data_IF_912716499769
#
_entry.id   IF_912716499769
#
_cell.length_a   1.000
_cell.length_b   1.000
_cell.length_c   1.000
_cell.angle_alpha   90.00
_cell.angle_beta   90.00
_cell.angle_gamma   90.00
#
_symmetry.space_group_name_H-M   'P 1'
#
loop_
_entity.id
_entity.type
_entity.pdbx_description
1 polymer ?
#
# COMPACT_ATOMS: atom_id res chain seq x y z
N UNK A 1 -1.04 4.32 -7.50
CA UNK A 1 0.05 4.62 -6.13
C UNK A 1 -0.11 6.01 -5.91
N UNK A 2 0.08 7.61 -6.42
CA UNK A 2 0.33 8.70 -5.82
C UNK A 2 -1.54 9.21 -5.40
N UNK A 3 -2.44 8.67 -6.36
CA UNK A 3 -3.92 8.78 -6.01
C UNK A 3 -3.99 8.45 -4.79
N UNK A 4 -3.33 7.40 -4.30
CA UNK A 4 -3.73 6.93 -2.77
C UNK A 4 -3.51 7.86 -1.58
N UNK A 5 -1.77 8.78 -1.71
CA UNK A 5 -1.71 9.10 -0.84
C UNK A 5 -2.44 10.32 -0.73
N UNK A 6 -2.87 10.71 -2.09
CA UNK A 6 -3.13 12.41 -2.05
C UNK A 6 -4.84 11.84 -1.75
N UNK A 7 -5.76 11.20 -1.66
CA UNK A 7 -7.17 10.92 -1.33
C UNK A 7 -7.16 11.48 0.03
N UNK A 8 -8.27 11.77 0.17
CA UNK A 8 -8.79 12.30 1.42
C UNK A 8 -9.07 11.37 2.51
N UNK A 9 -8.40 11.26 3.65
CA UNK A 9 -9.23 10.64 4.44
C UNK A 9 -9.78 11.46 5.93
N UNK A 10 -11.48 11.68 5.53
CA UNK A 10 -12.36 12.65 6.38
C UNK A 10 -11.82 11.77 7.37
N UNK A 11 -11.75 13.15 8.74
CA UNK A 11 -12.23 12.42 10.18
C UNK A 11 -10.66 12.54 10.61
N UNK A 12 -9.68 12.31 9.48
CA UNK A 12 -8.16 12.41 9.90
C UNK A 12 -7.84 13.64 10.17
N UNK A 13 -6.70 13.71 11.42
CA UNK A 13 -5.68 15.33 11.82
C UNK A 13 -4.91 16.02 10.64
N UNK A 14 -4.44 15.05 9.33
CA UNK A 14 -3.71 15.92 8.43
C UNK A 14 -4.13 15.37 7.06
N UNK A 15 -5.25 14.42 7.35
CA UNK A 15 -5.61 13.89 5.86
C UNK A 15 -6.95 14.59 5.50
N UNK A 16 -7.81 15.10 6.60
CA UNK A 16 -9.03 15.31 6.09
C UNK A 16 -9.58 15.95 4.79
N UNK A 17 -8.21 16.74 4.41
CA UNK A 17 -8.32 17.33 2.90
C UNK A 17 -6.94 17.70 2.71
N UNK A 18 -6.45 16.89 2.13
CA UNK A 18 -4.65 16.75 1.11
C UNK A 18 -5.20 17.78 -0.26
N UNK A 19 -5.82 18.29 -0.30
CA UNK A 19 -5.61 19.24 -1.34
C UNK A 19 -4.51 20.71 -1.43
N UNK A 20 -3.99 21.04 -0.01
CA UNK A 20 -3.45 21.76 0.17
C UNK A 20 -1.42 20.93 -0.32
N UNK A 21 -1.50 19.90 0.33
CA UNK A 21 -0.76 18.84 -0.09
C UNK A 21 -0.72 18.61 -1.50
N UNK A 22 -1.58 18.19 -2.30
CA UNK A 22 -1.47 18.46 -3.93
C UNK A 22 -0.75 19.39 -4.30
N UNK A 23 -1.29 20.95 -4.24
CA UNK A 23 -1.12 21.82 -4.69
C UNK A 23 0.19 22.23 -4.73
N UNK A 24 0.80 22.24 -3.30
CA UNK A 24 2.35 22.56 -2.62
C UNK A 24 3.30 21.71 -3.22
N UNK A 25 3.01 20.42 -3.76
CA UNK A 25 3.39 19.48 -4.60
C UNK A 25 3.88 20.27 -6.00
N UNK A 26 3.05 20.64 -6.61
CA UNK A 26 3.06 21.39 -7.71
C UNK A 26 3.92 22.41 -7.50
N UNK A 27 3.44 23.64 -6.67
CA UNK A 27 4.32 24.68 -6.38
C UNK A 27 5.95 24.76 -6.02
N UNK A 28 6.31 23.41 -5.60
CA UNK A 28 7.15 22.88 -5.13
C UNK A 28 8.20 21.82 -6.65
N UNK A 29 7.37 21.99 -7.34
CA UNK A 29 7.48 21.57 -8.73
C UNK A 29 8.39 19.61 -8.53
N UNK A 30 7.03 18.84 -8.02
CA UNK A 30 7.38 17.88 -7.65
C UNK A 30 7.33 17.19 -9.38
N UNK A 31 8.50 16.25 -9.58
CA UNK A 31 8.52 15.11 -11.02
C UNK A 31 8.86 13.90 -10.65
N UNK A 32 8.34 12.80 -10.75
CA UNK A 32 8.76 11.33 -10.72
C UNK A 32 9.07 10.79 -12.10
N UNK A 33 10.40 10.34 -12.01
CA UNK A 33 10.89 9.95 -13.50
C UNK A 33 10.32 8.40 -13.23
N UNK A 34 9.73 8.00 -13.93
CA UNK A 34 9.63 6.38 -14.53
C UNK A 34 10.54 6.55 -15.51
N UNK A 35 12.02 5.18 -14.99
CA UNK A 35 12.61 5.17 -15.24
C UNK A 35 12.75 3.52 -16.26
N UNK A 36 13.76 2.88 -16.74
CA UNK A 36 13.77 1.47 -17.04
C UNK A 36 15.01 1.27 -16.35
N UNK A 37 15.15 -0.16 -16.21
CA UNK A 37 16.41 -0.67 -15.42
C UNK A 37 15.87 -1.15 -13.72
N UNK A 38 17.18 -1.20 -12.98
CA UNK A 38 16.71 -0.82 -11.76
C UNK A 38 17.92 0.01 -10.50
N UNK A 39 17.77 0.74 -9.39
CA UNK A 39 18.60 1.25 -9.14
C UNK A 39 20.13 0.35 -8.42
N UNK A 40 20.90 0.60 -9.59
CA UNK A 40 22.04 -0.23 -8.96
C UNK A 40 23.71 0.94 -8.82
N UNK A 41 23.03 2.59 -9.10
CA UNK A 41 23.79 3.46 -8.94
C UNK A 41 24.52 3.78 -10.22
N UNK A 42 24.07 2.78 -11.55
CA UNK A 42 25.07 2.92 -12.80
C UNK A 42 23.94 4.15 -13.82
N UNK A 43 22.65 4.09 -13.24
CA UNK A 43 21.52 4.98 -14.37
C UNK A 43 21.81 6.52 -14.10
N UNK A 44 22.03 6.97 -15.24
CA UNK A 44 22.21 8.49 -14.96
C UNK A 44 20.99 9.17 -14.59
N UNK A 45 20.08 8.60 -13.71
CA UNK A 45 18.70 9.17 -13.17
C UNK A 45 19.78 10.26 -12.06
N UNK A 46 20.42 10.76 -11.35
CA UNK A 46 20.85 11.68 -10.92
C UNK A 46 21.57 12.96 -11.18
N UNK A 47 21.33 12.81 -12.89
CA UNK A 47 21.50 13.45 -13.71
C UNK A 47 20.71 14.41 -14.18
N UNK A 48 19.52 14.30 -13.57
CA UNK A 48 17.85 14.45 -13.95
C UNK A 48 17.32 15.14 -12.85
N UNK A 49 16.73 16.30 -12.92
CA UNK A 49 15.68 16.54 -11.16
C UNK A 49 14.66 15.52 -11.73
N UNK A 50 14.41 14.90 -10.39
CA UNK A 50 13.04 14.61 -10.11
C UNK A 50 13.12 13.11 -9.16
N UNK A 51 12.55 12.73 -8.35
CA UNK A 51 12.10 11.37 -7.92
C UNK A 51 12.51 10.15 -8.70
N UNK A 52 13.58 9.31 -8.72
CA UNK A 52 13.84 7.92 -9.33
C UNK A 52 12.63 7.25 -8.78
N UNK A 53 11.99 6.45 -9.96
CA UNK A 53 11.42 5.12 -9.47
C UNK A 53 11.40 4.18 -10.72
N UNK A 54 12.13 3.10 -10.32
CA UNK A 54 12.66 2.59 -11.89
C UNK A 54 12.07 0.83 -11.89
N UNK A 55 11.77 0.58 -13.51
CA UNK A 55 10.79 -0.50 -13.91
C UNK A 55 10.73 -1.89 -12.96
N UNK A 56 12.19 -1.92 -12.63
CA UNK A 56 12.40 -3.13 -12.14
C UNK A 56 12.50 -3.37 -10.27
N UNK A 57 11.80 -1.92 -9.97
CA UNK A 57 11.66 -1.79 -8.66
C UNK A 57 9.74 -1.53 -8.60
N UNK A 58 9.44 -1.52 -9.72
CA UNK A 58 7.59 -1.74 -9.77
C UNK A 58 7.02 -3.18 -9.48
N UNK A 59 6.68 -3.57 -8.64
CA UNK A 59 5.81 -4.77 -8.49
C UNK A 59 4.42 -4.77 -8.96
N UNK A 60 3.91 -5.73 -9.50
CA UNK A 60 2.50 -5.52 -10.18
C UNK A 60 1.45 -6.76 -9.39
N UNK A 61 -0.03 -6.41 -8.75
CA UNK A 61 -0.68 -7.05 -7.93
C UNK A 61 -0.92 -8.02 -8.68
N UNK A 62 -0.95 -9.60 -8.49
CA UNK A 62 -1.19 -10.50 -9.69
C UNK A 62 0.33 -11.31 -10.13
N UNK A 63 1.42 -10.29 -10.79
CA UNK A 63 2.15 -10.95 -10.72
C UNK A 63 3.21 -12.00 -10.29
N UNK A 64 3.99 -12.82 -11.10
CA UNK A 64 4.61 -13.87 -10.33
C UNK A 64 5.57 -12.97 -8.95
N UNK A 65 5.63 -12.39 -9.48
CA UNK A 65 6.93 -11.16 -7.99
C UNK A 65 5.91 -11.42 -6.78
N UNK A 66 4.88 -10.53 -7.10
CA UNK A 66 4.24 -9.76 -6.25
C UNK A 66 3.34 -11.69 -5.54
N UNK A 67 2.95 -12.54 -6.48
CA UNK A 67 2.48 -13.46 -5.66
C UNK A 67 2.96 -14.43 -4.73
N UNK A 68 4.54 -14.87 -5.59
CA UNK A 68 5.86 -15.47 -4.95
C UNK A 68 6.46 -15.13 -4.02
N UNK A 69 5.91 -13.09 -3.21
CA UNK A 69 6.97 -12.35 -2.23
C UNK A 69 8.59 -12.63 -2.74
N UNK A 70 8.47 -12.09 -4.13
CA UNK A 70 10.11 -12.24 -4.16
C UNK A 70 11.28 -11.25 -3.71
N UNK A 71 11.51 -11.24 -2.59
CA UNK A 71 12.62 -9.87 -2.22
C UNK A 71 14.01 -10.52 -3.18
N UNK A 72 14.11 -11.23 -3.59
CA UNK A 72 15.11 -10.61 -4.29
C UNK A 72 15.39 -9.13 -5.08
N UNK A 73 14.22 -8.91 -5.33
CA UNK A 73 13.64 -7.28 -5.98
C UNK A 73 13.33 -6.67 -5.14
N UNK A 74 13.61 -4.90 -5.00
CA UNK A 74 13.59 -3.69 -3.68
C UNK A 74 11.73 -3.50 -4.52
N UNK A 75 10.37 -3.65 -3.85
CA UNK A 75 9.44 -3.15 -4.24
C UNK A 75 9.62 -1.38 -3.41
N UNK A 76 9.90 -0.50 -4.66
CA UNK A 76 10.34 0.70 -4.25
C UNK A 76 9.09 1.86 -4.67
N UNK A 77 7.77 1.38 -5.22
CA UNK A 77 6.80 1.84 -5.83
C UNK A 77 6.22 2.69 -4.24
N UNK A 78 5.77 2.39 -2.99
CA UNK A 78 5.36 2.74 -1.85
C UNK A 78 6.39 3.76 -1.04
N UNK A 79 7.66 3.73 -1.33
CA UNK A 79 8.51 4.66 -1.04
C UNK A 79 8.74 5.70 -1.59
N UNK A 80 9.23 5.39 -2.83
CA UNK A 80 9.62 6.81 -3.87
C UNK A 80 8.47 7.52 -4.10
N UNK A 81 7.06 7.20 -4.07
CA UNK A 81 6.26 7.94 -4.50
C UNK A 81 5.72 8.48 -3.04
N UNK A 82 6.33 8.00 -1.75
CA UNK A 82 6.43 8.56 -0.55
C UNK A 82 7.13 9.76 -0.61
N UNK A 83 8.24 9.79 -0.49
CA UNK A 83 9.11 10.69 -1.15
C UNK A 83 8.98 11.71 -1.62
N UNK A 84 8.85 11.90 -2.80
CA UNK A 84 7.86 12.92 -3.70
C UNK A 84 6.94 13.68 -3.26
N UNK A 85 5.90 12.82 -2.56
CA UNK A 85 4.68 13.18 -1.73
C UNK A 85 5.34 14.35 -0.69
N UNK A 86 6.23 13.37 0.41
CA UNK A 86 6.49 13.81 1.50
C UNK A 86 7.47 15.42 1.27
N UNK A 87 8.45 15.34 0.71
CA UNK A 87 9.57 16.28 -0.28
C UNK A 87 8.63 17.56 -0.30
N UNK A 88 7.96 17.21 -1.43
CA UNK A 88 7.21 18.37 -2.15
C UNK A 88 5.71 18.77 -1.49
N UNK A 89 5.22 17.83 -0.77
CA UNK A 89 3.93 18.17 -0.36
C UNK A 89 3.50 18.85 1.37
N UNK A 90 3.95 17.14 1.74
CA UNK A 90 3.70 17.43 3.51
C UNK A 90 4.94 18.94 3.97
N UNK A 91 5.82 17.86 3.18
CA UNK A 91 7.39 19.18 3.46
C UNK A 91 8.29 18.55 4.46
N UNK A 92 9.50 19.08 4.73
CA UNK A 92 10.53 18.54 5.13
C UNK A 92 10.96 19.96 5.56
N UNK A 93 11.24 20.17 7.04
CA UNK A 93 11.68 21.36 8.39
C UNK A 93 13.21 21.04 7.88
N UNK A 94 13.79 22.32 8.33
CA UNK A 94 15.42 22.58 8.23
C UNK A 94 15.94 22.66 7.00
N UNK A 95 14.85 22.31 5.79
CA UNK A 95 15.20 23.12 4.30
C UNK A 95 13.93 23.79 3.56
N UNK A 96 14.19 25.13 3.47
CA UNK A 96 13.90 26.32 2.98
C UNK A 96 12.72 26.04 1.86
N UNK A 97 13.67 24.70 1.06
CA UNK A 97 13.19 24.20 -0.85
C UNK A 97 12.09 23.41 -0.62
N UNK A 98 12.53 22.45 0.53
CA UNK A 98 10.97 21.46 0.65
C UNK A 98 9.89 22.43 1.75
N UNK A 99 9.97 23.12 2.31
CA UNK A 99 8.94 23.96 3.09
C UNK A 99 7.20 23.52 2.49
N UNK A 100 6.82 22.47 3.45
CA UNK A 100 5.58 21.80 2.79
C UNK A 100 4.25 22.03 3.34
N UNK A 101 3.32 21.72 3.17
CA UNK A 101 1.91 21.73 3.43
C UNK A 101 1.43 21.95 5.12
N UNK A 102 1.95 20.72 5.71
CA UNK A 102 1.58 19.96 6.72
C UNK A 102 3.12 20.11 7.94
N UNK A 103 3.94 21.91 8.35
CA UNK A 103 4.75 21.59 9.22
C UNK A 103 4.50 20.66 10.53
N UNK A 104 3.47 20.89 11.24
CA UNK A 104 3.33 20.35 12.38
C UNK A 104 3.27 18.73 12.28
N UNK A 105 2.71 18.04 11.02
CA UNK A 105 2.76 16.81 10.74
C UNK A 105 4.13 16.18 10.87
N UNK A 106 4.95 16.79 10.03
CA UNK A 106 6.49 17.03 9.89
C UNK A 106 7.22 16.83 11.25
N UNK A 107 7.03 18.01 12.18
CA UNK A 107 7.31 17.79 13.16
C UNK A 107 6.91 16.91 14.32
N UNK A 108 5.91 16.15 14.12
CA UNK A 108 5.39 14.75 14.22
C UNK A 108 6.71 13.41 13.74
N UNK A 109 6.69 13.66 12.86
CA UNK A 109 7.80 12.57 12.05
C UNK A 109 8.82 12.54 12.85
N UNK A 110 9.27 14.03 12.36
CA UNK A 110 11.04 14.28 12.99
C UNK A 110 11.20 13.90 14.21
N UNK A 111 10.03 13.92 15.36
CA UNK A 111 10.18 13.08 16.58
C UNK A 111 9.89 11.70 16.64
N UNK A 112 9.21 11.52 16.03
CA UNK A 112 9.15 10.18 16.31
C UNK A 112 10.41 9.51 15.50
N UNK A 113 10.75 10.10 14.48
CA UNK A 113 12.61 9.22 13.13
C UNK A 113 13.21 9.65 15.04
N UNK A 114 13.67 10.73 15.56
CA UNK A 114 14.90 10.92 16.63
C UNK A 114 14.38 9.63 17.48
N UNK A 115 13.55 9.79 18.32
CA UNK A 115 13.83 8.56 19.23
C UNK A 115 13.30 6.98 18.79
N UNK A 116 13.18 7.01 17.34
CA UNK A 116 13.86 5.29 16.51
C UNK A 116 14.98 4.87 16.40
N UNK A 117 15.63 6.30 16.07
CA UNK A 117 17.10 6.13 16.17
C UNK A 117 17.53 6.26 17.61
N UNK A 118 17.76 6.89 18.48
CA UNK A 118 17.87 6.89 19.85
C UNK A 118 17.05 5.47 20.62
N UNK A 119 16.65 5.20 20.94
CA UNK A 119 16.02 3.59 20.78
C UNK A 119 16.07 2.05 20.31
N UNK A 120 16.90 2.62 18.97
CA UNK A 120 17.45 1.61 18.18
C UNK A 120 15.99 0.80 17.62
N UNK A 121 15.23 1.48 17.46
CA UNK A 121 13.96 1.14 16.14
C UNK A 121 14.14 1.31 14.97
N UNK A 122 14.83 1.62 14.54
CA UNK A 122 15.51 1.97 13.39
C UNK A 122 16.88 2.89 12.95
N UNK A 123 17.50 1.90 11.72
CA UNK A 123 18.83 2.59 11.34
C UNK A 123 19.63 2.15 12.31
N UNK A 124 20.03 0.60 13.64
CA UNK A 124 20.59 0.98 14.77
C UNK A 124 21.97 -0.32 14.57
N UNK A 125 21.86 -0.72 12.96
CA UNK A 125 23.13 -1.53 12.70
C UNK A 125 24.63 -0.96 12.86
N UNK A 126 25.78 -1.30 13.03
CA UNK A 126 26.95 -0.75 13.22
C UNK A 126 27.24 -0.25 11.15
N UNK A 127 26.26 -1.36 10.97
CA UNK A 127 26.68 -1.00 9.23
C UNK A 127 25.94 -0.28 8.37
N UNK A 128 24.83 0.13 9.95
CA UNK A 128 23.93 1.60 8.74
C UNK A 128 24.61 3.15 9.04
N UNK A 129 25.90 2.97 10.08
CA UNK A 129 26.17 4.12 10.58
C UNK A 129 26.59 5.69 9.55
N UNK A 130 27.22 4.78 8.25
CA UNK A 130 27.57 5.18 7.27
C UNK A 130 26.56 6.10 6.47
N UNK A 131 25.41 5.35 6.69
CA UNK A 131 24.06 5.87 5.80
C UNK A 131 23.34 6.57 6.89
N UNK A 132 22.94 6.36 7.78
CA UNK A 132 22.64 7.45 8.85
C UNK A 132 23.17 8.63 9.18
N UNK A 133 24.74 8.85 8.82
CA UNK A 133 25.49 9.79 8.90
C UNK A 133 24.99 10.49 7.54
N UNK A 134 25.07 9.83 6.48
CA UNK A 134 24.95 10.83 4.93
C UNK A 134 23.39 11.65 5.37
N UNK A 135 22.42 10.51 5.17
CA UNK A 135 21.14 11.03 5.72
C UNK A 135 21.13 12.26 6.41
N UNK A 136 21.85 12.11 8.08
CA UNK A 136 21.79 13.48 8.63
C UNK A 136 22.18 14.85 7.84
N UNK A 137 22.93 14.84 6.87
CA UNK A 137 24.07 15.46 6.72
C UNK A 137 23.18 16.39 5.24
N UNK A 138 22.22 15.49 4.79
CA UNK A 138 21.00 15.04 3.53
C UNK A 138 19.67 16.00 4.49
N UNK A 139 19.88 15.62 5.59
CA UNK A 139 18.21 16.59 6.31
C UNK A 139 17.19 15.00 5.52
N UNK A 140 17.69 13.82 5.40
CA UNK A 140 16.25 12.56 4.79
C UNK A 140 16.27 11.97 5.73
N UNK A 141 16.53 12.00 7.20
CA UNK A 141 16.33 10.93 7.90
C UNK A 141 14.79 10.85 8.40
N UNK A 142 13.98 11.98 8.09
CA UNK A 142 12.49 11.80 7.96
C UNK A 142 11.39 10.97 7.30
N UNK A 143 12.46 11.22 6.14
CA UNK A 143 11.89 10.40 5.02
C UNK A 143 11.96 8.88 5.03
N UNK A 144 13.47 8.70 5.27
CA UNK A 144 13.73 7.08 5.06
C UNK A 144 13.09 6.21 6.64
N UNK A 145 12.94 6.78 7.84
CA UNK A 145 12.10 6.41 8.66
C UNK A 145 10.83 6.53 8.36
N UNK A 146 9.87 7.62 8.21
CA UNK A 146 8.47 6.83 7.83
C UNK A 146 8.26 6.22 6.63
N UNK A 147 8.92 6.05 5.40
CA UNK A 147 8.97 4.75 4.38
C UNK A 147 9.26 3.40 4.94
N UNK A 148 10.01 3.59 6.01
CA UNK A 148 9.83 1.93 6.62
C UNK A 148 8.93 1.57 7.64
N UNK A 149 8.26 2.50 8.30
CA UNK A 149 7.03 2.62 8.60
C UNK A 149 6.04 2.16 7.71
N UNK A 150 5.73 2.64 6.66
CA UNK A 150 4.82 2.64 6.14
C UNK A 150 4.91 1.57 5.38
N UNK A 151 6.20 0.72 4.88
CA UNK A 151 6.20 -0.31 4.04
C UNK A 151 5.82 -1.24 4.88
N UNK A 152 5.84 -1.83 6.48
CA UNK A 152 5.48 -2.56 7.46
C UNK A 152 4.30 -2.39 7.34
N UNK A 153 3.08 -0.81 7.54
CA UNK A 153 2.07 -1.10 8.00
C UNK A 153 1.00 -1.39 6.81
N UNK A 154 1.84 -1.42 5.33
CA UNK A 154 1.13 -1.95 4.25
C UNK A 154 1.28 -3.57 3.51
N UNK A 155 2.14 -3.92 4.85
CA UNK A 155 2.54 -5.23 4.52
C UNK A 155 3.68 -5.84 3.62
N UNK A 156 4.26 -4.53 3.08
CA UNK A 156 5.35 -5.16 1.85
C UNK A 156 6.26 -5.69 3.02
N UNK A 157 6.66 -5.93 3.96
CA UNK A 157 7.49 -7.06 4.40
C UNK A 157 7.48 -8.24 5.60
N UNK A 158 5.62 -8.30 5.50
CA UNK A 158 5.16 -9.19 6.14
C UNK A 158 5.29 -11.06 5.84
N UNK A 159 5.84 -11.23 4.54
CA UNK A 159 6.43 -12.57 4.07
C UNK A 159 7.72 -12.37 3.76
N UNK A 160 8.61 -11.69 4.26
CA UNK A 160 10.03 -11.80 4.38
C UNK A 160 10.56 -12.55 6.07
N UNK A 161 11.70 -13.46 5.23
CA UNK A 161 11.48 -14.70 6.55
C UNK A 161 12.51 -13.74 7.52
N UNK A 162 13.13 -12.27 7.22
CA UNK A 162 14.18 -11.97 8.61
C UNK A 162 13.25 -11.40 9.87
N UNK A 163 13.13 -11.39 10.84
CA UNK A 163 13.03 -11.15 12.38
C UNK A 163 11.74 -9.75 12.19
N UNK A 164 12.97 -8.61 11.03
CA UNK A 164 12.15 -7.54 10.98
C UNK A 164 12.06 -6.99 9.37
N UNK A 165 11.50 -5.59 9.78
CA UNK A 165 11.05 -5.07 8.12
C UNK A 165 12.35 -3.96 7.84
N UNK A 166 12.06 -3.81 6.53
CA UNK A 166 13.40 -2.78 5.60
C UNK A 166 14.47 -3.45 5.82
N UNK A 167 15.16 -4.99 5.55
CA UNK A 167 16.12 -5.20 5.60
C UNK A 167 16.78 -5.56 6.36
N UNK A 168 16.11 -5.64 7.94
CA UNK A 168 16.52 -5.84 8.89
C UNK A 168 16.77 -4.42 9.56
N UNK A 169 16.48 -3.17 8.78
CA UNK A 169 16.94 -1.62 9.39
C UNK A 169 15.55 -0.99 10.64
N UNK A 170 14.23 -1.98 10.47
CA UNK A 170 12.79 -1.30 11.13
C UNK A 170 12.46 -2.31 11.72
N UNK A 171 11.79 -1.84 13.55
CA UNK A 171 12.39 -3.30 14.36
C UNK A 171 10.73 -3.61 14.31
N UNK A 172 10.43 -3.29 13.38
CA UNK A 172 8.29 -3.92 13.68
C UNK A 172 8.33 -4.78 12.10
N UNK A 173 8.11 -5.76 11.26
CA UNK A 173 7.82 -6.57 10.32
C UNK A 173 6.16 -6.36 9.67
N UNK A 174 5.53 -6.20 10.64
CA UNK A 174 4.06 -6.15 10.11
C UNK A 174 3.31 -5.15 10.86
N UNK A 175 2.53 -5.17 10.26
CA UNK A 175 1.61 -4.02 10.86
C UNK A 175 1.41 -3.91 12.24
N UNK A 176 0.91 -4.90 12.70
CA UNK A 176 0.00 -5.23 13.45
C UNK A 176 1.64 -5.15 15.24
N UNK A 177 2.82 -5.26 14.47
CA UNK A 177 3.88 -5.02 15.28
C UNK A 177 4.28 -3.59 15.73
N UNK A 178 3.75 -3.06 14.50
CA UNK A 178 3.97 -1.30 14.82
C UNK A 178 3.62 -0.71 16.20
N UNK A 179 2.53 -0.99 16.37
CA UNK A 179 2.03 -0.27 17.84
C UNK A 179 2.63 -1.46 19.20
N UNK A 180 3.35 -1.85 19.14
CA UNK A 180 4.10 -2.85 20.20
C UNK A 180 5.58 -2.10 20.24
N UNK A 181 6.33 -2.19 19.33
CA UNK A 181 7.42 -1.91 18.69
C UNK A 181 7.90 -1.03 18.87
N UNK A 182 7.37 -0.04 17.92
CA UNK A 182 7.46 1.59 17.71
C UNK A 182 6.15 2.61 18.02
N UNK A 183 5.70 2.56 19.13
CA UNK A 183 4.05 3.47 19.52
C UNK A 183 4.56 4.32 18.82
N UNK A 184 5.50 5.23 18.68
CA UNK A 184 5.80 6.87 18.29
C UNK A 184 5.34 6.46 16.67
N UNK A 185 5.69 5.61 15.75
CA UNK A 185 5.35 5.06 14.10
C UNK A 185 4.30 4.88 14.11
N UNK A 186 3.57 4.10 15.17
CA UNK A 186 2.40 3.86 15.21
C UNK A 186 1.21 5.19 15.20
N UNK A 187 1.65 6.04 16.15
CA UNK A 187 1.13 7.50 16.22
C UNK A 187 0.94 8.11 15.11
N UNK A 188 2.02 8.35 14.14
CA UNK A 188 2.17 8.78 13.09
C UNK A 188 0.91 8.36 12.32
N UNK A 189 0.61 7.37 12.01
CA UNK A 189 -0.61 6.24 11.17
C UNK A 189 -1.80 6.22 11.75
N UNK A 190 -1.93 6.57 13.34
CA UNK A 190 -3.20 6.70 13.84
C UNK A 190 -4.21 7.32 13.30
N UNK A 191 -5.11 7.39 12.61
CA UNK A 191 -6.26 8.69 11.97
C UNK A 191 -5.39 10.28 11.78
N UNK A 192 -3.81 9.85 11.52
CA UNK A 192 -3.20 11.47 11.08
C UNK A 192 -3.34 11.62 9.63
N UNK A 193 -2.59 10.79 8.60
CA UNK A 193 -3.03 11.22 7.51
C UNK A 193 -3.15 10.02 6.11
N UNK A 194 -2.44 8.78 6.85
CA UNK A 194 -2.21 7.78 5.71
C UNK A 194 -4.23 6.47 6.14
N UNK A 195 -4.00 5.70 5.17
CA UNK A 195 -5.81 5.85 5.26
C UNK A 195 -5.48 3.72 5.68
N UNK A 196 -5.98 3.24 6.22
CA UNK A 196 -5.57 2.24 6.70
C UNK A 196 -5.88 0.90 5.90
N UNK A 197 -6.50 1.16 4.67
CA UNK A 197 -6.18 0.94 3.48
C UNK A 197 -5.77 1.45 1.92
N UNK A 198 -5.57 0.80 1.45
CA UNK A 198 -5.42 1.20 -0.07
C UNK A 198 -5.93 1.58 -1.09
N UNK A 199 -5.94 3.07 -1.47
CA UNK A 199 -7.40 3.59 -2.11
C UNK A 199 -7.24 3.64 -3.42
N UNK A 200 -6.54 3.31 -4.39
CA UNK A 200 -6.36 2.99 -5.59
C UNK A 200 -7.25 1.67 -6.18
N UNK A 201 -7.58 1.79 -7.02
CA UNK A 201 -7.79 0.56 -7.93
C UNK A 201 -6.62 -0.27 -8.15
N UNK A 202 -6.68 -1.14 -7.60
CA UNK A 202 -5.63 -2.64 -7.83
C UNK A 202 -6.01 -3.18 -9.40
N UNK A 203 -4.62 -3.23 -10.42
CA UNK A 203 -4.77 -4.05 -11.27
C UNK A 203 -4.11 -5.32 -11.33
N UNK A 204 -4.73 -6.59 -11.16
CA UNK A 204 -4.58 -7.98 -11.00
C UNK A 204 -3.77 -7.98 -12.69
N UNK A 205 -2.35 -8.27 -11.93
CA UNK A 205 -1.97 -8.73 -13.75
C UNK A 205 -2.45 -9.48 -14.50
N UNK A 206 -2.18 -9.48 -16.05
CA UNK A 206 -3.21 -10.48 -16.94
C UNK A 206 -2.53 -11.52 -16.94
N UNK A 207 -1.44 -12.27 -16.32
CA UNK A 207 -1.02 -13.36 -16.52
C UNK A 207 -1.51 -14.72 -14.75
N UNK A 208 -2.23 -13.60 -14.32
CA UNK A 208 -2.98 -14.37 -13.02
C UNK A 208 -3.79 -15.26 -13.57
N UNK A 209 -3.84 -16.51 -12.85
CA UNK A 209 -4.73 -17.32 -13.13
C UNK A 209 -5.06 -18.09 -11.46
N UNK A 210 -6.61 -18.01 -11.08
CA UNK A 210 -6.81 -18.97 -10.21
C UNK A 210 -7.71 -18.14 -8.92
N UNK A 211 -7.05 -17.84 -7.70
CA UNK A 211 -7.66 -17.40 -6.75
C UNK A 211 -6.69 -16.38 -5.89
N UNK A 212 -7.56 -14.97 -5.99
CA UNK A 212 -6.61 -13.88 -5.82
C UNK A 212 -7.11 -13.40 -4.43
N UNK A 213 -6.71 -13.55 -3.49
CA UNK A 213 -7.20 -13.94 -1.73
C UNK A 213 -6.88 -11.96 -1.14
N UNK A 214 -7.94 -11.17 -1.00
CA UNK A 214 -7.67 -9.90 -0.15
C UNK A 214 -7.59 -10.66 1.18
N UNK A 215 -8.26 -11.55 1.45
CA UNK A 215 -8.38 -11.91 2.92
C UNK A 215 -6.53 -12.84 3.57
N UNK A 216 -6.06 -11.76 4.32
CA UNK A 216 -4.90 -12.35 4.72
C UNK A 216 -5.52 -13.72 5.35
N UNK A 217 -3.97 -14.61 4.99
CA UNK A 217 -3.80 -16.06 4.87
C UNK A 217 -2.26 -16.08 5.08
N UNK A 218 -1.81 -16.36 6.04
CA UNK A 218 -0.18 -16.78 6.36
C UNK A 218 0.29 -17.88 5.18
N UNK A 219 -0.03 -18.22 4.63
CA UNK A 219 0.04 -19.78 3.70
C UNK A 219 0.47 -18.81 2.61
N UNK A 220 -0.46 -17.60 2.13
CA UNK A 220 -0.03 -16.99 1.02
C UNK A 220 0.56 -15.26 1.19
N UNK A 221 1.81 -15.67 1.04
CA UNK A 221 2.89 -14.68 1.30
C UNK A 221 1.96 -13.42 1.36
N UNK A 222 2.07 -12.64 -0.18
CA UNK A 222 1.61 -11.72 -0.71
C UNK A 222 -0.02 -11.33 -0.10
N UNK A 223 -0.27 -12.09 0.80
CA UNK A 223 -1.47 -11.80 1.54
C UNK A 223 -1.13 -10.57 2.67
N UNK A 224 -0.34 -10.46 2.99
CA UNK A 224 0.39 -9.88 4.26
C UNK A 224 0.51 -8.41 3.26
N UNK A 225 0.23 -8.11 1.99
CA UNK A 225 0.11 -6.81 1.30
C UNK A 225 -1.25 -6.70 0.71
N UNK A 226 -2.07 -7.72 0.29
CA UNK A 226 -3.06 -7.73 -0.40
C UNK A 226 -4.48 -7.53 0.45
N UNK A 227 -4.27 -7.82 1.60
CA UNK A 227 -5.42 -7.45 2.69
C UNK A 227 -5.73 -5.95 3.02
N UNK A 228 -4.77 -4.72 2.16
CA UNK A 228 -5.23 -3.76 2.57
C UNK A 228 -5.78 -3.27 0.90
N UNK A 229 -5.71 -3.91 -0.15
CA UNK A 229 -6.39 -3.71 -1.34
C UNK A 229 -7.87 -3.24 -0.86
N UNK A 230 -8.64 -2.53 -1.26
CA UNK A 230 -10.06 -2.37 -1.35
C UNK A 230 -10.74 -2.64 -2.80
N UNK A 231 -10.22 -2.17 -3.40
CA UNK A 231 -10.73 -2.23 -5.11
C UNK A 231 -9.54 -2.57 -6.05
N UNK A 232 -10.61 -3.78 -6.86
CA UNK A 232 -9.68 -4.25 -8.25
C UNK A 232 -10.02 -4.46 -9.23
N UNK A 233 -9.43 -4.55 -10.07
CA UNK A 233 -9.64 -4.91 -11.52
C UNK A 233 -8.85 -6.00 -12.12
N UNK A 234 -9.17 -7.10 -12.59
CA UNK A 234 -8.85 -8.19 -13.00
C UNK A 234 -8.55 -7.49 -14.28
N UNK A 235 -7.56 -8.49 -14.97
CA UNK A 235 -6.77 -7.58 -16.58
C UNK A 235 -7.03 -9.08 -16.93
N UNK A 236 -6.51 -9.24 -18.52
CA UNK A 236 -5.95 -10.40 -19.52
C UNK A 236 -7.54 -11.21 -19.27
N UNK A 237 -7.83 -12.20 -19.84
CA UNK A 237 -8.28 -13.39 -20.25
C UNK A 237 -8.31 -14.69 -19.38
N UNK A 238 -7.62 -14.63 -18.12
CA UNK A 238 -7.54 -15.77 -17.66
C UNK A 238 -8.45 -16.34 -16.93
N UNK A 239 -8.78 -16.98 -16.46
CA UNK A 239 -10.05 -17.33 -15.31
C UNK A 239 -9.15 -16.81 -13.66
N UNK A 240 -9.23 -15.46 -13.35
CA UNK A 240 -9.00 -14.91 -12.28
C UNK A 240 -10.25 -14.70 -11.70
N UNK A 241 -10.31 -15.28 -10.45
CA UNK A 241 -11.14 -15.09 -9.20
C UNK A 241 -10.83 -14.12 -7.56
N UNK A 242 -11.98 -13.72 -7.33
CA UNK A 242 -11.15 -12.60 -5.51
C UNK A 242 -11.96 -13.41 -4.62
N UNK A 243 -11.20 -13.30 -3.58
CA UNK A 243 -11.97 -13.84 -2.29
C UNK A 243 -11.77 -12.74 -1.07
N UNK A 244 -12.99 -12.17 -1.18
CA UNK A 244 -13.28 -11.03 -0.31
C UNK A 244 -12.54 -10.49 0.65
N UNK A 245 -12.36 -8.99 1.24
CA UNK A 245 -11.98 -8.87 2.71
C UNK A 245 -13.14 -8.16 3.53
N UNK A 246 -13.05 -8.31 4.42
CA UNK A 246 -14.10 -7.60 5.62
C UNK A 246 -14.52 -5.85 5.23
N UNK A 247 -13.86 -5.59 3.62
CA UNK A 247 -13.99 -3.97 3.16
C UNK A 247 -15.03 -3.97 2.13
N UNK A 248 -15.64 -2.81 2.15
CA UNK A 248 -16.60 -2.30 0.59
C UNK A 248 -15.93 -3.16 0.09
N UNK A 249 -15.69 -3.65 -1.69
CA UNK A 249 -14.81 -3.99 -2.36
C UNK A 249 -16.06 -3.56 -3.56
N UNK A 250 -15.38 -2.75 -4.56
CA UNK A 250 -15.07 -2.82 -5.62
C UNK A 250 -14.54 -3.39 -6.48
N UNK A 251 -15.40 -4.29 -7.61
CA UNK A 251 -14.21 -5.33 -8.50
C UNK A 251 -14.83 -5.58 -9.65
N UNK A 252 -14.24 -5.11 -10.62
CA UNK A 252 -14.37 -5.69 -12.33
C UNK A 252 -13.79 -6.97 -12.24
N UNK A 253 -14.46 -7.55 -13.27
CA UNK A 253 -13.72 -8.63 -14.03
C UNK A 253 -12.77 -8.94 -15.19
N UNK A 254 -12.68 -9.43 -15.44
CA UNK A 254 -12.00 -9.40 -17.00
C UNK A 254 -12.65 -10.04 -17.78
N UNK A 255 -11.88 -10.99 -19.15
CA UNK A 255 -13.24 -11.60 -20.48
C UNK A 255 -12.67 -13.32 -20.27
N UNK A 256 -11.78 -13.61 -18.69
CA UNK A 256 -12.20 -15.27 -18.69
C UNK A 256 -13.73 -15.13 -18.00
N UNK A 257 -13.67 -16.39 -17.50
CA UNK A 257 -14.31 -16.91 -16.54
C UNK A 257 -14.17 -16.41 -14.67
N UNK A 258 -14.92 -14.97 -14.38
CA UNK A 258 -14.11 -14.94 -13.19
C UNK A 258 -15.09 -15.36 -12.04
N UNK A 259 -14.92 -15.62 -10.61
CA UNK A 259 -15.85 -15.81 -9.90
C UNK A 259 -15.42 -15.06 -8.27
N UNK A 260 -16.33 -14.84 -7.96
CA UNK A 260 -15.62 -14.34 -6.07
C UNK A 260 -16.51 -14.84 -5.36
N UNK A 261 -15.77 -15.23 -4.29
CA UNK A 261 -15.78 -16.14 -3.21
C UNK A 261 -15.79 -15.11 -1.93
N UNK A 262 -16.88 -15.55 -1.20
CA UNK A 262 -17.62 -14.87 -0.01
C UNK A 262 -17.92 -16.06 1.27
N UNK A 263 -16.75 -15.55 2.45
CA UNK A 263 -16.33 -16.41 3.14
C UNK A 263 -17.79 -17.73 4.26
N UNK A 264 -19.21 -16.86 3.56
CA UNK A 264 -20.29 -17.76 4.32
C UNK A 264 -21.65 -18.07 4.04
N UNK A 265 -22.14 -19.08 4.46
CA UNK A 265 -23.56 -19.21 3.26
C UNK A 265 -24.44 -18.31 2.69
N UNK A 266 -24.98 -18.77 1.43
CA UNK A 266 -25.53 -17.84 0.84
C UNK A 266 -26.77 -16.83 1.14
N UNK A 267 -27.41 -17.47 2.40
CA UNK A 267 -28.74 -17.12 3.19
C UNK A 267 -28.08 -15.82 4.01
N UNK A 268 -26.91 -15.99 4.35
CA UNK A 268 -26.57 -14.80 5.26
C UNK A 268 -25.75 -13.19 4.23
N UNK A 269 -26.37 -13.65 2.94
CA UNK A 269 -26.10 -12.23 2.11
C UNK A 269 -27.07 -11.51 1.87
N UNK A 270 -27.16 -10.32 1.38
CA UNK A 270 -28.54 -9.87 0.64
C UNK A 270 -27.50 -9.91 -1.05
N UNK A 271 -28.25 -10.21 -1.85
CA UNK A 271 -27.47 -10.17 -3.68
C UNK A 271 -28.83 -9.25 -4.40
N UNK A 272 -28.31 -8.47 -4.67
CA UNK A 272 -28.58 -7.75 -5.94
C UNK A 272 -28.47 -7.35 -7.06
N UNK A 273 -28.95 -7.30 -8.66
CA UNK A 273 -28.27 -7.02 -9.46
C UNK A 273 -29.07 -5.62 -10.18
N UNK A 274 -28.67 -5.19 -11.09
CA UNK A 274 -28.89 -3.71 -11.64
C UNK A 274 -28.20 -3.68 -13.02
N UNK A 275 -28.55 -4.37 -14.11
CA UNK A 275 -27.90 -4.11 -15.43
C UNK A 275 -26.41 -5.34 -14.92
N UNK A 276 -25.21 -4.67 -15.54
CA UNK A 276 -23.89 -5.48 -15.21
C UNK A 276 -23.31 -5.46 -13.91
N UNK A 277 -24.30 -4.77 -13.09
CA UNK A 277 -23.77 -4.34 -11.60
C UNK A 277 -24.56 -5.31 -10.85
N UNK A 278 -23.87 -5.92 -9.83
CA UNK A 278 -24.08 -6.91 -9.10
C UNK A 278 -23.56 -6.62 -7.53
N UNK A 279 -24.37 -6.29 -6.58
CA UNK A 279 -24.49 -5.94 -4.98
C UNK A 279 -24.36 -7.01 -4.49
N UNK A 280 -23.69 -7.85 -3.58
CA UNK A 280 -23.59 -8.66 -2.59
C UNK A 280 -23.22 -7.95 -1.04
N UNK A 281 -24.23 -7.91 -0.15
CA UNK A 281 -23.78 -7.21 1.21
C UNK A 281 -24.19 -8.36 2.14
N UNK A 282 -23.16 -8.41 3.15
CA UNK A 282 -22.73 -9.61 4.00
C UNK A 282 -23.76 -9.10 5.18
N UNK A 283 -24.63 -9.70 5.92
CA UNK A 283 -25.72 -9.47 7.14
C UNK A 283 -24.77 -9.78 7.76
N UNK A 284 -23.34 -10.22 8.32
CA UNK A 284 -22.49 -11.03 9.20
C UNK A 284 -21.69 -9.85 9.38
N UNK A 285 -21.36 -8.89 10.36
CA UNK A 285 -20.67 -7.55 11.27
C UNK A 285 -18.72 -7.93 10.98
N UNK A 286 -18.70 -6.92 9.82
CA UNK A 286 -17.42 -7.80 10.10
C UNK A 286 -16.57 -8.76 9.08
N UNK A 287 -17.09 -9.83 8.25
CA UNK A 287 -16.44 -10.70 7.66
C UNK A 287 -16.54 -10.07 6.13
N UNK A 288 -17.21 -10.00 5.77
CA UNK A 288 -17.29 -9.69 4.11
C UNK A 288 -17.54 -8.98 3.31
N UNK A 289 -17.94 -7.36 4.23
CA UNK A 289 -18.66 -6.35 3.76
C UNK A 289 -19.41 -6.23 2.69
N UNK A 290 -19.76 -4.86 2.08
CA UNK A 290 -20.84 -4.55 1.09
C UNK A 290 -19.95 -4.74 -0.52
N UNK A 291 -20.49 -5.86 -1.08
CA UNK A 291 -19.36 -6.06 -2.48
C UNK A 291 -19.99 -4.98 -3.78
N UNK A 292 -18.81 -4.42 -4.74
CA UNK A 292 -19.97 -4.18 -5.70
C UNK A 292 -19.47 -4.98 -7.14
N UNK A 293 -19.81 -6.03 -7.65
CA UNK A 293 -19.36 -6.49 -8.73
C UNK A 293 -19.65 -6.20 -10.08
N UNK A 294 -18.78 -6.28 -11.23
CA UNK A 294 -18.95 -5.90 -12.42
C UNK A 294 -18.35 -6.66 -13.29
N UNK A 295 -19.12 -7.38 -14.39
CA UNK A 295 -18.82 -8.34 -15.27
C UNK A 295 -17.96 -9.49 -14.48
N UNK A 296 -18.79 -10.13 -13.54
CA UNK A 296 -18.17 -11.24 -12.83
C UNK A 296 -19.39 -12.24 -13.17
N UNK A 297 -19.01 -14.05 -13.54
CA UNK A 297 -19.46 -14.85 -13.86
C UNK A 297 -20.59 -15.63 -12.76
N UNK A 298 -19.87 -15.74 -11.52
CA UNK A 298 -20.60 -16.43 -10.39
C UNK A 298 -20.25 -15.62 -9.05
N UNK A 299 -21.07 -15.92 -8.14
CA UNK A 299 -20.89 -15.99 -6.89
C UNK A 299 -20.88 -17.11 -6.08
N UNK A 300 -19.62 -17.24 -5.19
CA UNK A 300 -18.79 -18.43 -4.88
C UNK A 300 -19.44 -18.66 -3.33
N UNK A 301 -20.73 -19.24 -2.53
CA UNK A 301 -20.88 -18.68 -0.90
C UNK A 301 -20.14 -20.38 -0.68
N UNK A 302 -20.13 -20.43 0.78
CA UNK A 302 -19.81 -21.67 1.64
C UNK A 302 -20.57 -22.82 1.29
N UNK A 303 -21.77 -22.58 1.11
CA UNK A 303 -23.03 -23.92 0.78
C UNK A 303 -23.08 -24.16 -0.72
N UNK A 304 -22.98 -22.70 -1.47
CA UNK A 304 -23.43 -23.11 -3.14
C UNK A 304 -22.81 -21.90 -4.19
N UNK A 305 -22.89 -22.25 -5.08
CA UNK A 305 -22.87 -21.53 -6.14
C UNK A 305 -23.78 -20.84 -7.04
N UNK A 306 -24.07 -19.46 -7.23
CA UNK A 306 -25.03 -18.52 -7.46
C UNK A 306 -24.26 -18.38 -9.27
N UNK A 307 -24.74 -18.78 -10.27
CA UNK A 307 -24.43 -17.85 -11.65
C UNK A 307 -24.89 -16.44 -11.67
N UNK A 308 -24.48 -15.95 -12.08
CA UNK A 308 -24.97 -14.07 -12.17
C UNK A 308 -25.74 -14.03 -12.96
N UNK A 309 -25.63 -14.44 -13.97
CA UNK A 309 -26.78 -14.59 -15.35
C UNK A 309 -27.79 -15.15 -14.92
N UNK A 310 -27.96 -15.95 -13.25
CA UNK A 310 -29.42 -16.53 -13.10
C UNK A 310 -30.39 -15.72 -12.11
N UNK A 311 -29.54 -14.57 -11.58
CA UNK A 311 -29.60 -13.35 -10.59
C UNK A 311 -31.26 -12.17 -11.54
#
# INVERSE_FOLDING_TARGET
MLEHYLTNYPGSQYGADKSAVANKMADNGAILLLLNGVDDGTNPASEVEGQPLYAGEIQVEGHPWYINQNYDHRDATFEEILHLVHDYGIGVDQNPQFNGALPDYQAEIRTAQEYALTDKKWAWGEESAGWVKELTEENSLSQEYLASVIDSYYGLWGAHEGQYGMWNLYVAKTREQIPTKDPRGAELLNNKFFHPYLTYTARIDDSFEGDFSLKFNAALGYTHHAQYLKDLRLTGSKNSNVIVNGRDNHIWGNTGTNKVLFSGPSSEYEVSKNGKEVSVKDMVDGRDGNNTLVDIESLVFSDTTVAVNSL
#
